data_IF_354054087152
#
_entry.id   IF_354054087152
#
_cell.length_a   1.000
_cell.length_b   1.000
_cell.length_c   1.000
_cell.angle_alpha   90.00
_cell.angle_beta   90.00
_cell.angle_gamma   90.00
#
_symmetry.space_group_name_H-M   'P 1'
#
loop_
_entity.id
_entity.type
_entity.pdbx_description
1 polymer ?
#
# COMPACT_ATOMS: atom_id res chain seq x y z
N UNK A 1 -2.44 -2.02 -10.86
CA UNK A 1 -4.00 -2.04 -9.61
C UNK A 1 -4.54 -0.60 -9.30
N UNK A 2 -3.62 0.27 -8.80
CA UNK A 2 -3.80 1.49 -7.97
C UNK A 2 -5.06 2.49 -8.78
N UNK A 3 -4.04 2.71 -10.23
CA UNK A 3 -4.80 3.45 -11.20
C UNK A 3 -6.07 3.07 -11.53
N UNK A 4 -6.34 1.81 -11.50
CA UNK A 4 -7.87 1.43 -11.96
C UNK A 4 -8.71 1.69 -10.90
N UNK A 5 -8.15 1.58 -9.42
CA UNK A 5 -9.07 1.90 -8.36
C UNK A 5 -9.28 2.86 -8.03
N UNK A 6 -8.66 3.72 -8.30
CA UNK A 6 -8.72 5.32 -8.79
C UNK A 6 -9.37 5.75 -9.89
N UNK A 7 -9.64 5.27 -11.05
CA UNK A 7 -10.24 5.31 -11.76
C UNK A 7 -11.64 4.55 -11.80
N UNK A 8 -11.91 3.49 -10.61
CA UNK A 8 -12.93 3.04 -10.30
C UNK A 8 -13.76 3.84 -9.16
N UNK A 9 -12.95 5.09 -8.89
CA UNK A 9 -13.71 6.26 -7.97
C UNK A 9 -13.45 5.96 -6.76
N UNK A 10 -12.72 4.99 -6.14
CA UNK A 10 -11.66 4.35 -5.02
C UNK A 10 -11.08 6.33 -4.75
N UNK A 11 -11.74 6.61 -3.67
CA UNK A 11 -10.98 7.99 -3.18
C UNK A 11 -10.28 7.99 -2.20
N UNK A 12 -9.59 6.78 -1.57
CA UNK A 12 -8.69 6.56 -0.30
C UNK A 12 -8.21 5.42 -0.70
N UNK A 13 -6.63 5.62 -1.11
CA UNK A 13 -5.63 4.70 -0.88
C UNK A 13 -4.33 4.28 0.27
N UNK A 14 -4.73 2.99 0.61
CA UNK A 14 -3.28 3.31 1.69
C UNK A 14 -2.45 2.08 0.95
N UNK A 15 -1.37 2.48 0.73
CA UNK A 15 -0.08 1.45 0.41
C UNK A 15 0.70 0.83 1.70
N UNK A 16 0.78 -0.31 2.31
CA UNK A 16 1.86 -0.54 3.05
C UNK A 16 2.93 -1.34 1.91
N UNK A 17 3.81 -1.25 2.42
CA UNK A 17 5.43 -1.56 2.08
C UNK A 17 6.53 -1.55 3.11
N UNK A 18 7.35 -2.78 3.03
CA UNK A 18 8.50 -2.40 3.60
C UNK A 18 9.61 -1.21 3.24
N UNK A 19 9.23 -1.01 1.75
CA UNK A 19 10.42 -0.11 1.24
C UNK A 19 9.93 1.26 1.75
N UNK A 20 8.36 1.80 2.00
CA UNK A 20 7.94 3.01 2.37
C UNK A 20 7.75 4.07 1.05
N UNK A 21 7.25 3.24 0.19
CA UNK A 21 7.49 4.47 -1.20
C UNK A 21 8.46 5.18 -1.82
N UNK A 22 9.93 4.46 -1.08
CA UNK A 22 11.25 5.33 -1.24
C UNK A 22 12.00 5.48 -2.90
N UNK A 23 11.48 4.71 -3.82
CA UNK A 23 11.91 4.29 -4.74
C UNK A 23 11.34 5.76 -5.95
N UNK A 24 12.00 6.12 -6.95
CA UNK A 24 11.65 6.79 -7.81
C UNK A 24 10.28 6.51 -8.26
N UNK A 25 10.01 5.89 -8.89
CA UNK A 25 9.17 5.07 -9.70
C UNK A 25 7.91 4.79 -8.66
N UNK A 26 7.72 4.99 -7.39
CA UNK A 26 6.83 4.45 -6.21
C UNK A 26 6.51 6.18 -6.45
N UNK A 27 7.36 6.73 -6.15
CA UNK A 27 7.24 8.05 -5.34
C UNK A 27 6.86 8.94 -6.54
N UNK A 28 6.78 8.75 -7.62
CA UNK A 28 5.85 9.38 -8.97
C UNK A 28 4.48 8.58 -9.25
N UNK A 29 4.34 7.65 -9.04
CA UNK A 29 3.26 7.11 -9.31
C UNK A 29 2.26 7.29 -8.01
N UNK A 30 2.48 7.57 -6.49
CA UNK A 30 1.95 8.00 -5.41
C UNK A 30 1.52 9.56 -5.86
N UNK A 31 2.51 10.24 -6.44
CA UNK A 31 2.58 11.78 -7.23
C UNK A 31 1.38 11.92 -7.83
N UNK A 32 1.06 11.01 -9.11
CA UNK A 32 0.61 11.46 -10.01
C UNK A 32 -1.42 10.84 -9.61
N UNK A 33 -1.40 10.03 -8.58
CA UNK A 33 -2.33 9.39 -7.47
C UNK A 33 -2.29 10.54 -7.12
N UNK A 34 -2.13 11.72 -6.26
CA UNK A 34 -2.48 12.64 -5.27
C UNK A 34 -2.56 13.76 -5.91
N UNK A 35 -2.19 13.74 -7.74
CA UNK A 35 -2.47 15.06 -8.46
C UNK A 35 -3.88 15.08 -8.82
N UNK A 36 -4.60 13.85 -8.64
CA UNK A 36 -6.44 13.50 -8.96
C UNK A 36 -6.94 14.11 -7.79
N UNK A 37 -8.17 15.48 -8.28
CA UNK A 37 -8.63 15.85 -6.95
C UNK A 37 -9.78 14.50 -6.39
N UNK A 38 -10.14 14.81 -5.39
CA UNK A 38 -10.47 14.23 -4.32
C UNK A 38 -9.77 12.57 -3.90
N UNK A 39 -8.50 12.40 -4.49
CA UNK A 39 -8.03 11.23 -3.56
C UNK A 39 -6.73 11.26 -2.78
N UNK A 40 -6.68 10.35 -1.71
CA UNK A 40 -5.81 10.79 -0.57
C UNK A 40 -5.29 9.79 -0.89
N UNK A 41 -4.20 9.66 -1.37
CA UNK A 41 -2.98 8.47 -1.44
C UNK A 41 -1.92 8.18 -0.46
N UNK A 42 -1.89 7.57 0.50
CA UNK A 42 -1.02 7.69 1.47
C UNK A 42 -0.04 6.38 1.67
N UNK A 43 1.39 6.18 1.67
CA UNK A 43 1.92 5.37 2.02
C UNK A 43 2.47 4.83 3.62
N UNK A 44 2.72 3.70 3.65
CA UNK A 44 3.14 3.56 5.30
C UNK A 44 4.17 2.40 4.73
N UNK A 45 4.96 3.31 5.95
CA UNK A 45 6.41 1.88 5.72
C UNK A 45 5.74 0.53 6.95
N UNK A 46 5.74 -0.59 6.64
CA UNK A 46 5.07 -1.92 7.07
C UNK A 46 5.45 -2.72 6.77
N UNK A 47 6.24 -3.48 7.37
CA UNK A 47 6.39 -5.14 7.01
C UNK A 47 4.84 -5.92 7.28
N UNK A 48 4.30 -6.58 6.58
CA UNK A 48 2.89 -7.14 6.89
C UNK A 48 3.09 -8.66 7.37
N UNK A 49 4.61 -9.00 7.55
CA UNK A 49 4.81 -10.15 8.48
C UNK A 49 5.08 -10.16 9.66
N UNK A 50 5.59 -8.88 10.42
CA UNK A 50 5.52 -8.14 11.69
C UNK A 50 4.00 -8.04 12.20
N UNK A 51 3.27 -8.86 12.89
CA UNK A 51 2.27 -8.34 13.97
C UNK A 51 2.36 -6.87 14.27
N UNK A 52 2.77 -6.58 15.38
CA UNK A 52 3.27 -5.62 16.57
C UNK A 52 2.82 -4.29 15.42
N UNK A 53 3.81 -4.26 14.25
CA UNK A 53 3.77 -2.91 13.44
C UNK A 53 2.47 -3.16 12.74
N UNK A 54 2.18 -4.37 11.75
CA UNK A 54 1.09 -4.37 11.14
C UNK A 54 -0.12 -3.86 12.33
N UNK A 55 -0.26 -3.78 13.09
CA UNK A 55 -1.70 -3.30 13.85
C UNK A 55 -1.62 -1.75 14.04
N UNK A 56 -0.59 -1.57 14.40
CA UNK A 56 0.21 0.19 14.67
C UNK A 56 -0.49 0.43 13.22
N UNK A 57 -0.19 0.08 11.79
CA UNK A 57 -0.19 0.52 10.65
C UNK A 57 -1.67 0.89 10.69
N UNK A 58 -2.13 -0.23 11.08
CA UNK A 58 -3.75 -0.69 10.22
C UNK A 58 -4.29 1.16 11.69
N UNK A 59 -4.34 1.00 12.73
CA UNK A 59 -4.29 2.31 13.50
C UNK A 59 -4.48 3.38 12.98
N UNK A 60 -3.19 4.08 12.60
CA UNK A 60 -3.13 4.84 11.91
C UNK A 60 -3.64 5.06 10.57
N UNK A 61 -4.01 3.85 9.71
CA UNK A 61 -4.53 4.01 8.37
C UNK A 61 -6.19 4.48 9.18
N UNK A 62 -6.75 3.70 10.20
CA UNK A 62 -7.86 4.34 10.71
C UNK A 62 -8.44 5.45 11.28
N UNK A 63 -7.61 5.95 12.32
CA UNK A 63 -7.30 7.12 12.36
C UNK A 63 -7.23 8.64 11.63
N UNK A 64 -6.45 8.00 10.46
CA UNK A 64 -6.05 9.52 9.29
C UNK A 64 -6.86 9.37 8.64
N UNK A 65 -8.02 8.34 8.01
CA UNK A 65 -8.87 8.31 6.32
C UNK A 65 -10.28 7.89 6.76
N UNK A 66 -10.73 7.06 6.31
CA UNK A 66 -12.50 6.88 6.33
C UNK A 66 -11.63 5.37 6.59
N UNK A 67 -12.83 4.25 6.80
CA UNK A 67 -13.20 3.39 6.99
C UNK A 67 -12.21 2.46 6.00
N UNK A 68 -11.44 1.51 6.37
CA UNK A 68 -11.29 0.30 5.52
C UNK A 68 -12.85 -0.23 4.95
N UNK A 69 -12.76 -0.75 3.80
CA UNK A 69 -14.02 -1.07 3.37
C UNK A 69 -13.28 -2.67 2.25
N UNK A 70 -12.18 -2.83 2.10
CA UNK A 70 -11.58 -3.60 1.24
C UNK A 70 -9.55 -3.65 1.22
N UNK A 71 -9.47 -4.77 0.92
CA UNK A 71 -7.70 -5.26 1.08
C UNK A 71 -6.92 -5.82 -0.07
N UNK A 72 -6.25 -6.17 -0.59
CA UNK A 72 -5.68 -6.41 -1.57
C UNK A 72 -4.01 -6.50 -1.29
N UNK A 73 -3.86 -8.28 -1.00
CA UNK A 73 -2.74 -8.98 -0.48
C UNK A 73 -1.95 -8.77 -1.24
N UNK A 74 -0.80 -7.75 -2.52
CA UNK A 74 0.33 -8.20 -3.28
C UNK A 74 1.43 -8.34 -2.52
N UNK A 75 1.87 -8.31 -1.73
CA UNK A 75 3.30 -8.72 -0.62
C UNK A 75 3.61 -10.05 -0.85
N UNK A 76 4.89 -10.16 -1.85
CA UNK A 76 5.16 -11.64 -2.09
C UNK A 76 6.87 -11.20 -1.99
N UNK A 77 7.80 -12.05 -1.68
CA UNK A 77 8.83 -12.81 -1.81
C UNK A 77 8.83 -13.84 -2.78
N UNK A 78 9.24 -13.78 -4.20
CA UNK A 78 9.51 -15.21 -5.08
C UNK A 78 11.13 -15.74 -4.79
N UNK A 79 11.14 -16.75 -4.35
CA UNK A 79 12.76 -17.29 -4.07
C UNK A 79 12.61 -18.80 -5.05
N UNK A 80 12.86 -18.71 -5.93
CA UNK A 80 12.70 -20.09 -6.96
C UNK A 80 14.29 -20.70 -7.01
N UNK A 81 13.57 -22.53 -6.40
CA UNK A 81 15.20 -22.78 -5.64
C UNK A 81 14.90 -24.34 -6.05
N UNK A 82 15.60 -25.04 -6.34
CA UNK A 82 15.79 -26.50 -6.40
C UNK A 82 16.01 -26.72 -5.38
N UNK A 83 15.24 -27.60 -4.28
CA UNK A 83 15.31 -28.52 -3.21
C UNK A 83 16.09 -29.35 -3.71
N UNK A 84 17.32 -29.43 -2.48
CA UNK A 84 18.46 -30.10 -2.51
C UNK A 84 18.32 -31.96 -2.45
N UNK A 85 18.36 -32.98 -2.92
CA UNK A 85 18.45 -34.15 -2.79
C UNK A 85 19.54 -34.89 -2.19
#
# INVERSE_FOLDING_TARGET
MARNLASSGAKYLAFASRSGGTTPDQKKLVADLRSQEGLDARVFQCDIADEPALWFTISQITAGMSKVTGMIFGAMALHDRILPT
#
